data_IF_352741377707
#
_entry.id   IF_352741377707
#
_cell.length_a   1.000
_cell.length_b   1.000
_cell.length_c   1.000
_cell.angle_alpha   90.00
_cell.angle_beta   90.00
_cell.angle_gamma   90.00
#
_symmetry.space_group_name_H-M   'P 1'
#
loop_
_entity.id
_entity.type
_entity.pdbx_description
1 polymer ?
#
# COMPACT_ATOMS: atom_id res chain seq x y z
N UNK A 1 10.90 -13.53 5.43
CA UNK A 1 11.12 -14.30 4.43
C UNK A 1 10.09 -13.70 4.07
N UNK A 2 10.12 -13.54 2.36
CA UNK A 2 8.83 -13.48 1.62
C UNK A 2 8.46 -14.89 0.96
N UNK A 3 7.31 -15.53 1.20
CA UNK A 3 7.00 -16.77 0.39
C UNK A 3 6.35 -16.63 -0.58
N UNK A 4 6.31 -16.94 -2.11
CA UNK A 4 5.72 -17.18 -3.22
C UNK A 4 4.72 -18.10 -2.77
N UNK A 5 3.71 -18.04 -2.39
CA UNK A 5 2.59 -19.11 -2.42
C UNK A 5 2.27 -19.45 -3.84
N UNK A 6 2.32 -20.28 -4.06
CA UNK A 6 2.12 -21.02 -5.51
C UNK A 6 0.24 -21.47 -5.50
N UNK A 7 -0.01 -21.08 -6.20
CA UNK A 7 -1.91 -20.91 -6.61
C UNK A 7 -2.36 -22.09 -6.49
N UNK A 8 -2.48 -23.42 -5.93
CA UNK A 8 -2.76 -24.68 -6.73
C UNK A 8 -3.69 -25.22 -5.20
N UNK A 9 -3.46 -24.23 -4.07
CA UNK A 9 -4.58 -25.12 -3.02
C UNK A 9 -4.89 -24.92 -1.30
N UNK A 10 -4.93 -23.00 -1.82
CA UNK A 10 -4.76 -22.37 -0.21
C UNK A 10 -5.79 -21.12 -0.54
N UNK A 11 -6.57 -21.27 -0.91
CA UNK A 11 -7.80 -20.23 -1.19
C UNK A 11 -7.47 -19.07 -1.40
N UNK A 12 -6.24 -18.42 -1.70
CA UNK A 12 -5.71 -17.42 -1.81
C UNK A 12 -6.19 -16.63 -3.42
N UNK A 13 -6.86 -15.41 -3.43
CA UNK A 13 -7.03 -14.71 -5.00
C UNK A 13 -5.92 -14.97 -5.61
N UNK A 14 -6.02 -15.40 -7.29
CA UNK A 14 -5.53 -15.22 -8.40
C UNK A 14 -4.52 -14.06 -8.05
N UNK A 15 -3.59 -14.07 -8.75
CA UNK A 15 -3.06 -12.49 -9.02
C UNK A 15 -3.82 -11.46 -10.04
N UNK A 16 -3.75 -10.43 -10.13
CA UNK A 16 -4.26 -9.71 -11.09
C UNK A 16 -3.68 -9.79 -12.40
N UNK A 17 -4.14 -9.80 -13.48
CA UNK A 17 -3.20 -9.98 -14.95
C UNK A 17 -3.02 -8.45 -14.91
N UNK A 18 -3.80 -7.43 -14.71
CA UNK A 18 -3.71 -5.92 -15.05
C UNK A 18 -3.78 -5.64 -13.69
N UNK A 19 -3.94 -4.33 -13.79
CA UNK A 19 -3.74 -2.79 -13.13
C UNK A 19 -5.50 -2.97 -12.74
N UNK A 20 -6.23 -2.80 -13.49
CA UNK A 20 -7.57 -2.93 -13.81
C UNK A 20 -8.24 -3.58 -13.77
N UNK A 21 -9.38 -3.80 -13.33
CA UNK A 21 -10.66 -5.12 -13.56
C UNK A 21 -10.23 -5.88 -12.35
N UNK A 22 -9.56 -6.01 -11.39
CA UNK A 22 -10.14 -6.46 -9.87
C UNK A 22 -10.12 -5.93 -8.95
N UNK A 23 -10.62 -6.62 -8.03
CA UNK A 23 -11.08 -5.60 -6.89
C UNK A 23 -10.32 -5.94 -5.47
N UNK A 24 -9.97 -5.34 -4.50
CA UNK A 24 -9.37 -5.96 -3.24
C UNK A 24 -10.60 -5.90 -2.65
N UNK A 25 -10.57 -7.16 -1.54
CA UNK A 25 -11.84 -7.80 -1.56
C UNK A 25 -11.25 -7.30 0.40
N UNK A 26 -11.93 -6.55 1.13
CA UNK A 26 -12.27 -5.81 2.17
C UNK A 26 -11.32 -6.88 3.33
N UNK A 27 -11.44 -7.83 3.62
CA UNK A 27 -10.55 -9.11 4.15
C UNK A 27 -8.91 -8.65 3.82
N UNK A 28 -8.51 -8.02 2.43
CA UNK A 28 -7.56 -7.82 2.63
C UNK A 28 -7.01 -6.22 2.50
N UNK A 29 -7.88 -5.45 3.40
CA UNK A 29 -7.78 -3.96 2.91
C UNK A 29 -7.51 -3.63 5.05
N UNK A 30 -7.32 -4.43 5.48
CA UNK A 30 -7.70 -4.87 6.85
C UNK A 30 -5.81 -5.41 7.42
N UNK A 31 -5.97 -4.99 8.74
CA UNK A 31 -4.27 -5.72 9.61
C UNK A 31 -5.37 -6.51 10.31
N UNK A 32 -4.32 -7.39 10.59
CA UNK A 32 -4.98 -8.67 11.67
C UNK A 32 -5.72 -8.63 12.87
N UNK A 33 -5.72 -7.19 13.20
CA UNK A 33 -6.44 -6.73 14.44
C UNK A 33 -7.83 -5.53 14.33
N UNK A 34 -8.11 -5.71 12.71
CA UNK A 34 -9.42 -5.11 12.30
C UNK A 34 -9.18 -3.73 11.60
N UNK A 35 -8.16 -3.13 11.90
CA UNK A 35 -7.60 -1.69 11.85
C UNK A 35 -8.12 -1.87 9.93
N UNK A 36 -8.01 -0.69 9.22
CA UNK A 36 -7.91 -0.78 8.18
C UNK A 36 -6.37 0.12 7.32
N UNK A 37 -6.08 -0.69 6.63
CA UNK A 37 -4.91 0.40 5.56
C UNK A 37 -4.65 0.62 4.65
N UNK A 38 -5.76 0.02 3.55
CA UNK A 38 -5.93 0.57 2.54
C UNK A 38 -7.13 1.96 2.53
N UNK A 39 -6.62 2.88 2.18
CA UNK A 39 -7.21 4.09 2.73
C UNK A 39 -7.68 4.82 1.60
N UNK A 40 -7.37 4.48 0.44
CA UNK A 40 -7.97 4.92 -0.81
C UNK A 40 -7.31 4.19 -1.75
N UNK A 41 -8.66 4.13 -2.49
CA UNK A 41 -8.37 3.68 -4.05
C UNK A 41 -9.41 4.12 -5.29
N UNK A 42 -8.46 4.15 -6.39
CA UNK A 42 -9.44 5.60 -7.09
C UNK A 42 -10.11 4.44 -8.21
N UNK A 43 -10.36 2.96 -7.72
CA UNK A 43 -11.11 2.26 -8.06
C UNK A 43 -10.79 1.29 -9.72
N UNK A 44 -11.41 0.15 -10.16
CA UNK A 44 -10.97 -0.75 -10.64
C UNK A 44 -10.71 -0.24 -12.48
N UNK A 45 -11.63 0.48 -12.45
CA UNK A 45 -11.68 0.96 -13.69
C UNK A 45 -10.85 2.05 -14.83
N UNK A 46 -9.84 2.77 -13.09
CA UNK A 46 -8.75 3.70 -13.44
C UNK A 46 -7.57 3.21 -13.80
N UNK A 47 -6.90 3.83 -15.08
CA UNK A 47 -5.42 3.00 -15.84
C UNK A 47 -4.40 3.24 -14.60
N UNK A 48 -4.80 4.41 -14.00
CA UNK A 48 -3.27 4.97 -13.27
C UNK A 48 -4.34 4.92 -11.80
N UNK A 49 -4.56 3.99 -11.43
CA UNK A 49 -5.30 3.35 -10.10
C UNK A 49 -3.99 3.27 -9.35
N UNK A 50 -4.66 5.01 -8.27
CA UNK A 50 -3.52 4.94 -7.07
C UNK A 50 -3.92 4.36 -5.88
N UNK A 51 -3.33 3.54 -5.16
CA UNK A 51 -4.22 3.02 -3.80
C UNK A 51 -3.19 3.82 -2.73
N UNK A 52 -3.59 4.07 -1.58
CA UNK A 52 -3.22 4.85 -0.78
C UNK A 52 -3.55 3.81 0.69
N UNK A 53 -2.02 3.57 0.61
CA UNK A 53 -1.80 2.16 2.02
C UNK A 53 -1.19 2.99 3.32
N UNK A 54 -1.99 3.18 4.60
CA UNK A 54 -1.53 3.92 5.43
C UNK A 54 -2.10 3.41 6.69
N UNK A 55 -1.52 3.36 8.05
CA UNK A 55 -2.01 3.43 9.19
C UNK A 55 -2.93 4.56 9.75
N UNK A 56 -3.85 4.63 10.56
CA UNK A 56 -4.32 6.16 10.85
C UNK A 56 -3.19 6.85 11.68
N UNK A 57 -2.56 6.02 12.48
CA UNK A 57 -1.78 6.83 13.23
C UNK A 57 -0.46 7.76 12.06
N UNK A 58 0.03 7.14 11.02
CA UNK A 58 0.53 7.57 10.51
C UNK A 58 0.01 8.69 9.35
N UNK A 59 -1.29 8.48 9.05
CA UNK A 59 -2.47 9.84 8.58
C UNK A 59 -2.17 11.05 9.78
N UNK A 60 -2.51 10.77 10.74
CA UNK A 60 -2.53 11.81 12.09
C UNK A 60 -1.27 12.18 12.11
N UNK A 61 -0.15 11.69 12.39
CA UNK A 61 1.42 12.27 12.14
C UNK A 61 1.41 13.20 11.07
N UNK A 62 1.59 12.55 9.26
CA UNK A 62 1.67 13.30 8.44
C UNK A 62 0.65 14.84 8.52
N UNK A 63 -0.50 14.42 8.95
CA UNK A 63 -1.62 15.56 8.84
C UNK A 63 -1.13 16.92 9.91
N UNK A 64 -0.11 16.07 11.05
CA UNK A 64 0.41 17.41 12.06
C UNK A 64 1.93 17.90 11.82
N UNK A 65 2.54 17.58 10.41
CA UNK A 65 3.63 18.16 10.24
C UNK A 65 3.47 18.91 8.85
N UNK A 66 4.38 19.92 8.77
CA UNK A 66 4.28 20.99 7.54
C UNK A 66 5.09 20.70 6.62
N UNK A 67 6.15 19.86 6.78
CA UNK A 67 7.11 19.05 5.47
C UNK A 67 6.94 18.23 5.57
N UNK A 68 6.59 17.42 4.35
CA UNK A 68 6.48 16.18 3.59
C UNK A 68 7.96 15.71 3.01
N UNK A 69 8.63 14.36 3.25
CA UNK A 69 9.89 13.96 2.00
C UNK A 69 9.02 12.63 1.89
N UNK A 70 9.33 12.86 0.63
CA UNK A 70 8.92 11.54 -0.07
C UNK A 70 10.41 10.55 -0.72
N UNK A 71 10.58 9.69 0.16
CA UNK A 71 12.05 9.20 -0.27
C UNK A 71 11.42 7.99 -1.87
N UNK A 72 12.16 7.73 -2.40
CA UNK A 72 12.30 6.67 -3.81
C UNK A 72 12.31 4.95 -3.21
N UNK A 73 12.44 5.01 -2.29
CA UNK A 73 13.75 3.65 -1.96
C UNK A 73 12.61 2.24 -1.32
N UNK A 74 11.51 1.62 -1.86
CA UNK A 74 10.75 0.92 -2.39
C UNK A 74 11.57 -0.21 -4.02
N UNK A 75 12.23 -0.47 -3.93
CA UNK A 75 12.66 -1.38 -5.05
C UNK A 75 11.64 -2.45 -5.28
N UNK A 76 11.08 -2.85 -4.62
CA UNK A 76 10.51 -4.68 -4.84
C UNK A 76 8.97 -4.44 -5.12
N UNK A 77 8.46 -3.97 -6.44
CA UNK A 77 7.33 -3.97 -6.94
C UNK A 77 7.20 -4.60 -7.64
N UNK A 78 5.99 -5.49 -7.75
CA UNK A 78 5.81 -6.76 -8.67
C UNK A 78 5.50 -5.43 -9.90
N UNK A 79 5.77 -6.30 -10.93
CA UNK A 79 6.32 -5.48 -12.65
C UNK A 79 4.74 -5.00 -12.89
N UNK A 80 3.66 -5.41 -12.32
CA UNK A 80 2.28 -4.84 -12.34
C UNK A 80 2.18 -3.62 -11.62
N UNK A 81 2.97 -3.09 -10.94
CA UNK A 81 2.96 -1.99 -10.42
C UNK A 81 3.96 -0.87 -10.00
N UNK A 82 3.89 0.27 -10.57
CA UNK A 82 4.94 1.25 -10.40
C UNK A 82 5.65 1.79 -9.38
N UNK A 83 7.11 1.73 -8.95
CA UNK A 83 7.50 2.03 -7.89
C UNK A 83 7.00 2.76 -6.35
N UNK A 84 7.09 2.15 -5.15
CA UNK A 84 6.06 2.53 -4.25
C UNK A 84 7.27 3.68 -3.69
N UNK A 85 6.45 4.90 -3.74
CA UNK A 85 6.87 5.75 -2.46
C UNK A 85 6.53 5.48 -1.52
N UNK A 86 7.69 5.81 -0.45
CA UNK A 86 7.19 6.10 1.03
C UNK A 86 7.65 7.47 1.79
N UNK A 87 6.58 8.17 1.99
CA UNK A 87 6.65 9.28 2.87
C UNK A 87 7.31 9.17 4.16
N UNK A 88 8.28 9.81 4.31
CA UNK A 88 8.72 9.81 5.77
C UNK A 88 8.60 11.37 6.36
N UNK A 89 8.33 11.15 7.63
CA UNK A 89 8.47 12.16 8.39
C UNK A 89 9.42 12.72 9.09
N UNK A 90 9.56 13.68 9.15
CA UNK A 90 11.10 13.83 9.99
C UNK A 90 10.28 14.93 11.18
N UNK A 91 10.79 14.06 12.40
CA UNK A 91 11.20 14.96 13.85
C UNK A 91 12.18 14.73 14.47
N UNK A 92 12.54 16.15 14.71
CA UNK A 92 13.70 16.42 15.57
C UNK A 92 15.22 15.79 15.19
N UNK A 93 14.99 16.09 13.54
CA UNK A 93 16.29 15.67 12.94
C UNK A 93 16.54 14.38 12.66
N UNK A 94 15.48 13.50 13.04
CA UNK A 94 15.04 11.56 12.84
C UNK A 94 13.84 11.89 11.81
N UNK A 95 14.43 10.82 10.88
CA UNK A 95 13.32 10.43 9.64
C UNK A 95 12.55 8.99 10.33
N UNK A 96 11.31 9.02 10.18
CA UNK A 96 10.36 8.09 10.39
C UNK A 96 9.70 7.68 8.96
N UNK A 97 9.74 6.01 8.20
CA UNK A 97 8.95 5.80 7.54
C UNK A 97 7.10 6.00 8.01
#
# INVERSE_FOLDING_TARGET
IIQRCQQNSSGFPVNPEARTGFEIREEYCKFDNGKQFLKYDLGIEVEQRILVLASECALQDIASYHHWACDGTFKIVLEQWFQLFSIHVQVKGSSFP
#
